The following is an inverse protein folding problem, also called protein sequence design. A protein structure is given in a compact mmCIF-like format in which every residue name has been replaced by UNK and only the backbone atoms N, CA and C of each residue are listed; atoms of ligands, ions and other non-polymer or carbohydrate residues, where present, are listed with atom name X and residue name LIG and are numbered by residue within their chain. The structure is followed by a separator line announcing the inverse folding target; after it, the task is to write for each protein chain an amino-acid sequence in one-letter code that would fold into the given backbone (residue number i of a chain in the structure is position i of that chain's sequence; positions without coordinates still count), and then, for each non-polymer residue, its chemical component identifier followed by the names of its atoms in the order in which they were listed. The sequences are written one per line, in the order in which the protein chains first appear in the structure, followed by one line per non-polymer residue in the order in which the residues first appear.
data_IF_791679358664
#
_entry.id   IF_791679358664
#
_cell.length_a   1.000
_cell.length_b   1.000
_cell.length_c   1.000
_cell.angle_alpha   90.00
_cell.angle_beta   90.00
_cell.angle_gamma   90.00
#
_symmetry.space_group_name_H-M   'P 1'
#
loop_
_entity.id
_entity.type
_entity.pdbx_description
1 polymer ?
#
# COMPACT_ATOMS: atom_id res chain seq x y z
N UNK A 1 5.75 -31.27 -3.48
CA UNK A 1 6.00 -29.89 -4.54
C UNK A 1 7.71 -28.92 -3.49
N UNK A 2 8.03 -28.29 -4.48
CA UNK A 2 9.24 -27.45 -3.52
C UNK A 2 8.20 -26.64 -3.08
N UNK A 3 8.72 -26.19 -1.20
CA UNK A 3 8.41 -25.55 -0.65
C UNK A 3 8.26 -23.95 -0.56
N UNK A 4 7.39 -22.90 -0.23
CA UNK A 4 7.83 -21.59 -0.47
C UNK A 4 7.69 -20.79 1.28
N UNK A 5 8.23 -20.19 1.59
CA UNK A 5 7.94 -19.11 2.81
C UNK A 5 7.44 -17.72 1.85
N UNK A 6 6.36 -17.08 1.93
CA UNK A 6 6.38 -15.81 1.63
C UNK A 6 5.90 -14.67 3.05
N UNK A 7 6.95 -13.71 3.24
CA UNK A 7 6.22 -12.72 4.48
C UNK A 7 5.99 -11.44 3.68
N UNK A 8 4.75 -10.70 3.42
CA UNK A 8 4.64 -9.62 2.77
C UNK A 8 4.86 -8.60 3.89
N UNK A 9 5.10 -7.15 3.70
CA UNK A 9 4.79 -5.99 4.39
C UNK A 9 3.41 -5.82 4.55
N UNK A 10 3.00 -5.56 2.88
CA UNK A 10 1.47 -4.99 3.01
C UNK A 10 1.22 -5.31 1.71
N UNK A 11 0.50 -4.65 1.06
CA UNK A 11 0.03 -4.80 -0.14
C UNK A 11 -0.88 -6.06 -0.71
N UNK A 12 -1.03 -7.36 -0.20
CA UNK A 12 -1.30 -8.54 -0.65
C UNK A 12 -2.02 -8.61 -1.33
N UNK A 13 -2.98 -7.98 -1.96
CA UNK A 13 -4.22 -8.47 -2.53
C UNK A 13 -4.41 -6.67 -4.03
N UNK A 14 -2.91 -6.18 -3.28
CA UNK A 14 -2.37 -5.25 -4.53
C UNK A 14 -2.24 -5.17 -5.86
N UNK A 15 -2.54 -4.39 -7.18
CA UNK A 15 -1.61 -4.92 -8.10
C UNK A 15 0.04 -4.70 -8.02
N UNK A 16 0.40 -4.37 -7.02
CA UNK A 16 2.44 -3.89 -6.93
C UNK A 16 2.58 -5.62 -6.51
N UNK A 17 1.38 -6.61 -6.00
CA UNK A 17 2.10 -8.25 -5.32
C UNK A 17 1.49 -8.88 -6.53
N UNK A 18 0.72 -8.78 -7.27
CA UNK A 18 0.22 -9.82 -8.53
C UNK A 18 1.76 -10.64 -8.84
N UNK A 19 2.70 -10.17 -9.29
CA UNK A 19 3.74 -10.83 -10.04
C UNK A 19 4.98 -11.83 -9.18
N UNK A 20 4.79 -11.35 -8.28
CA UNK A 20 4.95 -11.76 -6.47
C UNK A 20 4.22 -13.27 -6.48
N UNK A 21 3.08 -12.92 -6.17
CA UNK A 21 1.70 -14.57 -6.26
C UNK A 21 1.92 -15.31 -7.56
N UNK A 22 1.97 -14.68 -8.40
CA UNK A 22 2.14 -15.38 -9.99
C UNK A 22 3.51 -16.22 -9.67
N UNK A 23 4.89 -15.62 -9.73
CA UNK A 23 6.12 -16.59 -9.48
C UNK A 23 6.23 -17.56 -8.69
N UNK A 24 5.58 -17.03 -7.44
CA UNK A 24 5.54 -18.49 -6.51
C UNK A 24 4.24 -19.82 -6.89
N UNK A 25 3.28 -19.13 -7.41
CA UNK A 25 1.81 -20.41 -7.67
C UNK A 25 2.59 -20.87 -9.42
N UNK A 26 3.25 -20.53 -9.71
CA UNK A 26 3.80 -21.36 -11.00
C UNK A 26 4.57 -22.72 -10.39
N UNK A 27 4.82 -22.72 -9.22
CA UNK A 27 5.52 -24.19 -8.91
C UNK A 27 4.20 -24.52 -8.51
N UNK A 28 3.26 -24.81 -8.67
CA UNK A 28 2.01 -25.48 -7.78
C UNK A 28 1.51 -26.16 -9.33
N UNK A 29 0.93 -27.90 -9.06
CA UNK A 29 0.63 -28.85 -10.06
C UNK A 29 -0.49 -28.45 -10.05
N UNK A 30 -1.08 -28.84 -11.13
CA UNK A 30 -2.16 -29.05 -11.81
C UNK A 30 -3.56 -29.26 -10.64
N UNK A 31 -4.56 -28.29 -10.22
CA UNK A 31 -5.58 -29.34 -9.15
C UNK A 31 -4.70 -28.75 -7.85
N UNK A 32 -3.86 -28.02 -7.55
CA UNK A 32 -3.28 -27.95 -6.25
C UNK A 32 -4.42 -27.36 -5.52
N UNK A 33 -4.54 -27.28 -4.27
CA UNK A 33 -5.60 -26.79 -3.18
C UNK A 33 -5.52 -25.58 -2.67
N UNK A 34 -5.14 -24.51 -2.69
CA UNK A 34 -4.82 -23.16 -2.28
C UNK A 34 -6.02 -22.62 -1.53
N UNK A 35 -6.05 -22.71 -0.32
CA UNK A 35 -7.22 -22.08 0.97
C UNK A 35 -6.44 -20.37 1.27
N UNK A 36 -7.41 -19.51 1.43
CA UNK A 36 -7.45 -18.43 2.61
C UNK A 36 -8.02 -18.31 4.22
N UNK A 37 -6.84 -18.60 4.63
CA UNK A 37 -7.06 -18.42 5.85
C UNK A 37 -7.48 -16.98 6.20
N UNK A 38 -8.73 -16.58 6.66
CA UNK A 38 -9.59 -15.40 6.96
C UNK A 38 -9.28 -14.92 8.53
N UNK A 39 -8.82 -16.01 9.32
CA UNK A 39 -8.74 -15.88 10.31
C UNK A 39 -8.66 -14.35 11.07
N UNK A 40 -7.57 -13.92 10.54
CA UNK A 40 -6.75 -12.79 11.22
C UNK A 40 -7.68 -11.39 11.33
N UNK A 41 -8.73 -11.09 10.28
CA UNK A 41 -10.21 -10.36 9.87
C UNK A 41 -11.18 -10.83 10.44
N UNK A 42 -11.64 -12.55 10.47
CA UNK A 42 -12.55 -13.11 11.10
C UNK A 42 -13.74 -12.44 11.89
N UNK A 43 -13.29 -11.56 12.77
CA UNK A 43 -13.90 -10.48 13.87
C UNK A 43 -14.73 -9.35 13.45
N UNK A 44 -14.61 -9.08 11.84
CA UNK A 44 -15.06 -7.91 11.34
C UNK A 44 -16.46 -8.37 10.74
N UNK A 45 -17.20 -7.45 10.83
CA UNK A 45 -19.18 -7.65 10.13
C UNK A 45 -18.78 -7.94 8.10
N UNK A 46 -17.95 -7.19 8.06
CA UNK A 46 -18.00 -7.23 6.67
C UNK A 46 -16.82 -8.58 5.79
N UNK A 47 -16.47 -9.34 6.78
CA UNK A 47 -15.61 -10.40 6.91
C UNK A 47 -15.70 -11.61 5.15
N UNK A 48 -16.79 -11.95 5.19
CA UNK A 48 -17.67 -12.27 3.79
C UNK A 48 -17.39 -11.56 2.56
N UNK A 49 -17.58 -10.44 3.10
CA UNK A 49 -16.96 -9.21 1.61
C UNK A 49 -15.25 -9.10 1.50
N UNK A 50 -14.17 -9.34 2.86
CA UNK A 50 -12.91 -9.28 2.31
C UNK A 50 -12.68 -10.66 1.57
N UNK A 51 -12.91 -11.53 2.36
CA UNK A 51 -12.78 -12.66 1.43
C UNK A 51 -13.21 -13.27 0.34
N UNK A 52 -14.37 -12.46 -0.27
CA UNK A 52 -14.85 -12.54 -1.81
C UNK A 52 -13.75 -11.79 -2.37
N UNK A 53 -13.80 -10.75 -1.79
CA UNK A 53 -12.10 -9.46 -2.62
C UNK A 53 -11.09 -9.90 -2.79
N UNK A 54 -10.50 -10.81 -1.83
CA UNK A 54 -9.29 -11.68 -2.08
C UNK A 54 -9.74 -13.08 -2.93
N UNK A 55 -10.41 -13.67 -2.69
CA UNK A 55 -10.77 -14.78 -3.90
C UNK A 55 -10.68 -14.07 -4.88
N UNK A 56 -11.10 -12.97 -5.03
CA UNK A 56 -11.53 -12.35 -6.92
C UNK A 56 -10.28 -12.39 -6.88
N UNK A 57 -9.74 -11.72 -6.30
CA UNK A 57 -7.96 -11.25 -6.80
C UNK A 57 -7.12 -12.33 -7.16
N UNK A 58 -7.34 -13.50 -6.48
CA UNK A 58 -6.77 -14.64 -7.06
C UNK A 58 -6.97 -15.02 -8.12
N UNK A 59 -8.24 -15.55 -8.63
CA UNK A 59 -8.50 -15.90 -9.62
C UNK A 59 -8.50 -15.15 -10.70
N UNK A 60 -8.54 -13.59 -10.53
CA UNK A 60 -8.59 -12.62 -11.89
C UNK A 60 -7.21 -12.41 -11.97
N UNK A 61 -6.46 -11.93 -10.96
CA UNK A 61 -5.31 -11.38 -11.18
C UNK A 61 -4.27 -12.16 -11.13
N UNK A 62 -4.31 -13.61 -10.24
CA UNK A 62 -2.61 -14.39 -10.38
C UNK A 62 -3.29 -15.72 -10.94
N UNK A 63 -4.50 -16.08 -11.40
CA UNK A 63 -5.37 -16.95 -12.12
C UNK A 63 -5.51 -18.35 -10.98
N UNK A 64 -5.39 -18.10 -10.07
CA UNK A 64 -5.59 -19.17 -8.62
C UNK A 64 -6.37 -19.20 -8.49
N UNK A 65 -7.27 -20.23 -8.26
CA UNK A 65 -9.05 -20.35 -7.45
C UNK A 65 -8.62 -20.91 -6.17
N UNK A 66 -8.99 -19.92 -5.22
CA UNK A 66 -8.05 -20.00 -3.79
C UNK A 66 -10.14 -20.21 -3.05
N UNK A 67 -10.21 -21.03 -2.05
CA UNK A 67 -11.17 -21.20 -1.04
C UNK A 67 -10.80 -20.82 0.40
N UNK A 68 -11.98 -20.38 1.05
CA UNK A 68 -11.99 -19.89 2.76
C UNK A 68 -11.83 -21.27 3.08
N UNK A 69 -10.89 -21.83 3.98
CA UNK A 69 -10.78 -22.61 5.11
C UNK A 69 -10.70 -22.54 6.68
N UNK A 70 -11.32 -22.89 7.17
CA UNK A 70 -10.54 -23.49 8.73
C UNK A 70 -9.29 -23.43 8.90
N UNK A 71 -8.51 -24.47 8.53
CA UNK A 71 -7.12 -24.96 8.15
C UNK A 71 -6.28 -25.25 7.20
N UNK A 72 -5.15 -25.75 7.19
CA UNK A 72 -3.95 -25.50 6.29
C UNK A 72 -3.75 -27.30 5.76
N UNK A 73 -4.54 -28.21 6.71
CA UNK A 73 -4.19 -29.81 6.28
C UNK A 73 -4.42 -29.60 4.50
N UNK A 74 -3.37 -30.63 4.15
CA UNK A 74 -3.50 -30.97 2.73
C UNK A 74 -3.76 -29.71 1.44
N UNK A 75 -3.61 -28.45 2.11
CA UNK A 75 -3.43 -27.46 0.90
C UNK A 75 -2.34 -27.60 0.35
N UNK A 76 -2.14 -27.03 -0.89
CA UNK A 76 -0.62 -26.87 -1.48
C UNK A 76 -0.21 -25.74 -1.51
N UNK A 77 -1.27 -24.47 -1.26
CA UNK A 77 -0.99 -23.19 -1.27
C UNK A 77 -1.79 -22.65 -0.04
N UNK A 78 -1.08 -21.72 0.92
CA UNK A 78 -2.00 -20.90 2.26
C UNK A 78 -1.72 -20.09 1.90
N UNK A 79 -2.74 -19.02 1.94
CA UNK A 79 -2.64 -17.40 2.30
C UNK A 79 -3.24 -16.91 3.37
N UNK A 80 -2.56 -16.07 4.16
CA UNK A 80 -3.55 -15.24 4.92
C UNK A 80 -3.00 -13.66 5.11
N UNK A 81 -3.60 -13.02 5.19
CA UNK A 81 -3.89 -11.67 5.10
C UNK A 81 -3.68 -10.57 6.41
N UNK A 82 -4.50 -9.32 5.88
CA UNK A 82 -4.70 -8.38 7.13
C UNK A 82 -5.48 -8.50 8.21
N UNK A 83 -5.59 -7.93 9.21
CA UNK A 83 -6.75 -7.85 10.19
C UNK A 83 -5.91 -7.74 11.55
N UNK A 84 -6.12 -8.43 12.58
CA UNK A 84 -5.23 -8.21 13.77
C UNK A 84 -4.41 -9.69 14.30
N UNK A 85 -3.31 -9.31 14.64
CA UNK A 85 -2.31 -10.55 14.89
C UNK A 85 -2.82 -11.35 16.21
N UNK A 86 -3.32 -10.48 16.82
CA UNK A 86 -3.62 -10.95 18.74
C UNK A 86 -4.32 -12.08 18.46
N UNK A 87 -5.56 -11.24 17.54
CA UNK A 87 -6.99 -12.34 17.08
C UNK A 87 -6.57 -13.39 16.53
N UNK A 88 -5.94 -13.37 15.34
CA UNK A 88 -5.13 -14.56 14.61
C UNK A 88 -4.80 -16.00 15.50
N UNK A 89 -3.48 -15.28 16.41
CA UNK A 89 -2.48 -16.09 17.48
C UNK A 89 -3.49 -16.91 18.46
N UNK A 90 -4.65 -16.25 19.03
CA UNK A 90 -5.63 -16.77 19.94
C UNK A 90 -6.26 -17.52 19.09
N UNK A 91 -6.90 -17.59 17.82
CA UNK A 91 -7.58 -18.61 17.31
C UNK A 91 -6.60 -20.02 17.09
N UNK A 92 -5.33 -19.46 15.85
CA UNK A 92 -4.93 -20.32 15.56
C UNK A 92 -3.86 -21.26 16.34
N UNK A 93 -4.05 -20.97 17.92
CA UNK A 93 -3.62 -21.58 18.88
C UNK A 93 -4.48 -22.72 19.39
N UNK A 94 -5.94 -22.11 19.45
CA UNK A 94 -7.20 -23.12 20.04
C UNK A 94 -7.06 -24.35 18.94
N UNK A 95 -7.09 -23.73 17.50
CA UNK A 95 -7.22 -24.84 16.62
C UNK A 95 -6.60 -25.55 16.41
N UNK A 96 -5.35 -25.25 16.39
CA UNK A 96 -4.22 -26.08 16.30
C UNK A 96 -3.47 -25.28 14.88
N UNK A 97 -3.98 -24.75 14.01
CA UNK A 97 -3.88 -23.89 12.72
C UNK A 97 -1.77 -23.32 12.67
N UNK A 98 -1.55 -23.13 14.44
CA UNK A 98 -0.33 -22.52 14.26
C UNK A 98 0.31 -23.60 14.19
N UNK A 99 0.33 -24.47 14.64
CA UNK A 99 1.33 -25.73 14.84
C UNK A 99 1.23 -26.69 13.49
N UNK A 100 0.01 -26.53 12.46
CA UNK A 100 0.34 -26.69 11.50
C UNK A 100 0.99 -26.09 10.35
N UNK A 101 0.78 -24.66 10.47
CA UNK A 101 1.91 -23.35 9.74
C UNK A 101 3.20 -24.23 10.64
N UNK A 102 3.65 -24.11 11.48
CA UNK A 102 4.82 -24.65 11.41
C UNK A 102 5.39 -26.31 11.07
N UNK A 103 4.90 -26.90 11.36
CA UNK A 103 4.73 -28.67 10.54
C UNK A 103 5.07 -27.93 9.33
N UNK A 104 4.31 -27.60 8.59
CA UNK A 104 4.58 -27.21 6.97
C UNK A 104 5.45 -26.59 6.58
N UNK A 105 5.79 -24.98 7.12
CA UNK A 105 7.21 -24.65 7.20
C UNK A 105 8.56 -26.02 7.02
N UNK A 106 8.55 -26.26 8.29
CA UNK A 106 8.93 -27.29 8.76
C UNK A 106 9.82 -28.98 7.97
N UNK A 107 8.51 -28.89 7.61
CA UNK A 107 8.32 -29.87 6.25
C UNK A 107 9.37 -29.25 4.81
N UNK A 108 9.09 -28.08 5.01
CA UNK A 108 9.62 -27.81 2.75
C UNK A 108 9.04 -28.17 2.80
N UNK A 109 7.27 -27.85 2.55
CA UNK A 109 6.59 -28.58 1.30
C UNK A 109 5.31 -27.50 1.31
N UNK A 110 5.26 -27.34 0.34
CA UNK A 110 3.90 -26.20 -0.40
C UNK A 110 3.80 -24.86 -0.23
N UNK A 111 3.54 -23.86 -0.34
CA UNK A 111 3.64 -22.43 -0.60
C UNK A 111 2.81 -22.14 0.74
N UNK A 112 3.59 -21.05 1.37
CA UNK A 112 2.68 -20.39 2.62
C UNK A 112 2.61 -19.25 2.36
N UNK A 113 2.12 -18.19 2.16
CA UNK A 113 2.40 -17.03 1.94
C UNK A 113 1.88 -15.62 3.43
N UNK A 114 2.12 -15.27 3.81
CA UNK A 114 1.47 -14.69 5.42
C UNK A 114 1.42 -12.90 4.61
N UNK A 115 0.72 -12.20 4.92
CA UNK A 115 0.99 -10.74 4.52
C UNK A 115 0.34 -9.64 5.88
N UNK A 116 1.05 -8.62 6.33
CA UNK A 116 0.72 -7.60 7.38
C UNK A 116 0.18 -8.10 8.70
N UNK A 117 -0.90 -8.34 8.96
CA UNK A 117 -1.02 -8.80 10.37
C UNK A 117 -1.02 -10.39 10.81
N UNK A 118 -1.13 -11.33 9.27
CA UNK A 118 -0.90 -12.49 9.50
C UNK A 118 0.76 -12.80 9.77
N UNK A 119 1.81 -11.87 8.47
CA UNK A 119 3.25 -11.79 8.70
C UNK A 119 3.35 -11.28 10.10
N UNK A 120 3.16 -10.23 10.96
CA UNK A 120 3.86 -10.07 11.83
C UNK A 120 3.53 -11.17 13.19
N UNK A 121 2.53 -12.16 12.81
CA UNK A 121 2.75 -13.62 13.67
C UNK A 121 3.72 -14.27 13.25
N UNK A 122 4.45 -14.45 12.40
CA UNK A 122 5.34 -15.50 11.96
C UNK A 122 6.71 -15.83 12.88
N UNK A 123 7.39 -14.70 13.28
CA UNK A 123 8.62 -14.23 14.41
C UNK A 123 8.29 -15.28 15.85
N UNK A 124 9.26 -15.56 16.26
CA UNK A 124 9.35 -15.51 18.09
C UNK A 124 8.26 -15.17 18.93
N UNK A 125 8.19 -13.31 18.56
CA UNK A 125 7.15 -12.90 19.24
C UNK A 125 6.28 -11.50 18.26
N UNK A 126 4.94 -11.06 18.19
CA UNK A 126 4.34 -10.73 17.14
C UNK A 126 4.09 -9.23 18.15
N UNK A 127 3.72 -8.08 16.89
CA UNK A 127 2.82 -6.82 18.03
C UNK A 127 1.28 -6.65 17.72
N UNK A 128 0.98 -6.60 19.37
CA UNK A 128 -0.44 -6.37 19.01
C UNK A 128 -1.24 -4.93 19.01
N UNK A 129 -0.55 -4.81 17.42
CA UNK A 129 -0.52 -3.63 17.07
C UNK A 129 -1.91 -2.70 16.89
N UNK A 130 -3.01 -3.21 16.82
CA UNK A 130 -4.72 -2.65 17.60
C UNK A 130 -4.37 -2.24 18.86
N UNK A 131 -3.81 -2.96 19.96
CA UNK A 131 -3.96 -2.79 21.32
C UNK A 131 -2.94 -1.72 21.59
N UNK A 132 -1.90 -1.60 21.27
CA UNK A 132 -0.99 -0.35 21.10
C UNK A 132 -1.68 0.98 20.91
N UNK A 133 -1.61 0.60 19.09
CA UNK A 133 -1.94 1.61 18.68
C UNK A 133 -3.36 2.33 18.56
N UNK A 134 -4.43 1.52 18.62
CA UNK A 134 -5.75 2.25 18.63
C UNK A 134 -6.27 1.97 19.89
N UNK A 135 -6.09 1.27 21.15
CA UNK A 135 -6.37 0.79 22.29
C UNK A 135 -5.62 2.00 23.42
N UNK A 136 -4.14 1.85 22.59
CA UNK A 136 -3.24 2.95 23.70
C UNK A 136 -2.91 2.17 24.94
N UNK A 137 -2.96 0.71 24.85
CA UNK A 137 -2.17 -0.20 25.33
C UNK A 137 -0.61 0.34 25.56
N UNK A 138 0.12 0.06 27.18
CA UNK A 138 1.53 0.08 27.24
C UNK A 138 2.29 -0.82 26.12
N UNK A 139 3.41 -0.82 25.41
CA UNK A 139 4.13 -1.52 24.19
C UNK A 139 4.76 -2.70 25.19
N UNK A 140 4.22 -3.99 24.34
CA UNK A 140 4.91 -5.35 25.18
C UNK A 140 4.73 -5.97 23.73
N UNK A 141 5.11 -7.04 23.71
CA UNK A 141 5.18 -8.46 23.02
C UNK A 141 4.20 -9.60 23.21
N UNK A 142 3.47 -10.25 22.54
CA UNK A 142 2.97 -11.74 22.29
C UNK A 142 3.64 -12.58 21.67
N UNK A 143 3.44 -13.71 22.48
CA UNK A 143 4.03 -14.62 21.39
C UNK A 143 3.78 -15.09 20.55
N UNK A 144 4.98 -14.99 19.47
CA UNK A 144 4.34 -15.65 17.61
C UNK A 144 4.18 -16.76 17.67
N UNK A 145 4.08 -17.20 16.46
CA UNK A 145 3.61 -18.86 15.56
C UNK A 145 5.44 -19.35 15.52
N UNK A 146 6.23 -18.85 15.36
CA UNK A 146 7.51 -18.70 15.09
C UNK A 146 8.07 -19.43 14.64
N UNK A 147 7.80 -19.41 13.35
CA UNK A 147 7.71 -20.01 11.57
C UNK A 147 9.09 -20.03 11.69
N UNK A 148 9.93 -18.83 11.91
CA UNK A 148 11.25 -18.56 11.73
C UNK A 148 12.30 -19.83 12.12
N UNK A 149 11.91 -19.68 13.38
CA UNK A 149 12.77 -20.68 14.20
C UNK A 149 13.05 -21.91 13.25
N UNK A 150 11.87 -22.10 12.75
CA UNK A 150 12.08 -23.64 11.52
C UNK A 150 13.67 -23.06 10.71
N UNK A 151 13.55 -22.24 10.58
CA UNK A 151 14.42 -21.32 9.43
C UNK A 151 16.49 -21.26 10.23
N UNK A 152 15.83 -21.59 11.36
CA UNK A 152 17.17 -21.20 12.09
C UNK A 152 17.59 -19.86 12.43
N UNK A 153 16.29 -19.10 12.23
CA UNK A 153 16.24 -17.42 12.22
C UNK A 153 15.74 -17.32 13.54
N UNK A 154 15.89 -16.71 14.87
CA UNK A 154 16.11 -16.09 16.16
C UNK A 154 15.36 -15.16 15.76
N UNK A 155 13.88 -14.70 15.30
CA UNK A 155 13.81 -13.34 15.00
C UNK A 155 12.07 -12.82 14.93
N UNK A 156 11.81 -11.37 15.10
CA UNK A 156 10.56 -11.16 14.82
C UNK A 156 10.24 -10.13 13.53
N UNK A 157 9.26 -10.66 13.02
CA UNK A 157 8.59 -9.90 11.95
C UNK A 157 7.84 -8.48 12.10
N UNK A 158 8.23 -7.36 11.69
CA UNK A 158 7.46 -6.70 11.61
C UNK A 158 7.12 -5.70 10.45
N UNK A 159 6.00 -6.11 9.51
CA UNK A 159 5.27 -5.55 8.53
C UNK A 159 5.15 -3.89 8.45
N UNK A 160 4.51 -3.61 7.59
CA UNK A 160 4.67 -2.10 7.57
C UNK A 160 5.69 -0.85 8.04
N UNK A 161 6.66 -1.54 7.64
CA UNK A 161 7.72 -1.19 8.53
C UNK A 161 8.48 0.29 8.50
N UNK A 162 8.68 0.69 7.09
CA UNK A 162 8.40 2.14 6.43
C UNK A 162 7.55 3.10 6.22
N UNK A 163 5.79 2.34 6.84
CA UNK A 163 4.53 3.61 6.93
C UNK A 163 4.40 4.88 7.75
N UNK A 164 4.24 5.55 6.39
CA UNK A 164 3.95 7.22 6.61
C UNK A 164 2.83 7.45 7.07
N UNK A 165 1.51 6.86 6.85
CA UNK A 165 0.23 7.29 7.21
C UNK A 165 0.34 8.10 8.74
N UNK A 166 0.83 8.16 9.28
CA UNK A 166 0.98 9.22 10.78
C UNK A 166 0.69 10.43 10.17
N UNK A 167 1.08 11.52 9.14
CA UNK A 167 1.10 12.43 8.55
C UNK A 167 1.79 13.38 9.53
N UNK A 168 0.99 13.79 10.87
CA UNK A 168 1.97 14.43 11.85
C UNK A 168 2.31 13.53 12.86
N UNK A 169 2.77 12.64 12.85
CA UNK A 169 3.18 11.79 14.15
C UNK A 169 4.15 10.36 13.30
N UNK A 170 5.10 9.53 14.12
CA UNK A 170 5.66 8.41 13.57
C UNK A 170 4.66 7.07 13.50
N UNK A 171 4.32 6.83 12.70
CA UNK A 171 3.67 5.31 11.79
C UNK A 171 4.40 4.37 11.71
N UNK A 172 6.00 4.24 11.56
CA UNK A 172 7.16 3.81 11.07
C UNK A 172 6.92 2.02 11.77
N UNK A 173 7.26 0.99 11.46
CA UNK A 173 7.66 0.41 11.82
C UNK A 173 5.87 -0.61 12.68
N UNK A 174 4.70 -0.81 11.91
CA UNK A 174 4.00 -1.15 12.39
C UNK A 174 2.67 -0.45 13.41
N UNK A 175 2.73 1.05 12.87
CA UNK A 175 2.13 2.22 14.04
C UNK A 175 2.57 2.40 15.33
N UNK A 176 4.36 1.76 15.31
CA UNK A 176 4.81 1.29 16.65
C UNK A 176 5.71 2.74 16.74
N UNK A 177 5.64 3.39 15.36
CA UNK A 177 6.85 4.65 15.63
C UNK A 177 8.47 4.29 16.35
N UNK A 178 9.13 4.80 15.95
CA UNK A 178 10.74 4.77 16.45
C UNK A 178 11.15 4.41 18.14
N UNK A 179 10.22 5.38 18.48
CA UNK A 179 10.00 5.33 20.14
C UNK A 179 9.32 4.20 20.95
N UNK A 180 8.47 3.55 20.47
CA UNK A 180 7.85 2.06 21.20
C UNK A 180 8.53 1.37 20.30
N UNK A 181 9.15 0.90 19.57
CA UNK A 181 9.50 0.12 18.36
C UNK A 181 10.93 -0.24 19.68
N UNK A 182 12.24 0.85 19.85
CA UNK A 182 13.02 0.62 20.73
C UNK A 182 12.87 0.53 21.75
N UNK A 183 11.86 0.85 22.76
CA UNK A 183 11.42 -0.06 24.12
C UNK A 183 11.40 -1.65 23.88
N UNK A 184 10.39 -1.60 22.92
CA UNK A 184 9.87 -3.18 22.84
C UNK A 184 11.43 -3.98 22.42
N UNK A 185 11.97 -3.96 21.42
CA UNK A 185 13.47 -4.34 21.25
C UNK A 185 14.08 -4.73 22.33
N UNK A 186 14.22 -4.24 23.36
CA UNK A 186 15.14 -4.41 24.69
C UNK A 186 14.30 -5.47 25.75
N UNK A 187 13.34 -5.81 25.31
CA UNK A 187 12.59 -6.81 26.13
C UNK A 187 12.30 -8.17 25.46
N UNK A 188 13.10 -8.03 23.88
CA UNK A 188 13.11 -9.46 23.57
C UNK A 188 14.04 -9.96 24.04
N UNK A 189 14.14 -11.55 23.76
CA UNK A 189 15.73 -12.26 24.20
C UNK A 189 16.64 -11.81 23.64
N UNK A 190 18.26 -12.01 23.86
CA UNK A 190 19.22 -11.41 23.33
C UNK A 190 19.58 -12.17 22.51
N UNK A 191 20.25 -11.89 21.73
CA UNK A 191 20.39 -12.02 20.16
C UNK A 191 18.93 -12.31 18.93
N UNK A 192 17.94 -12.03 19.70
CA UNK A 192 16.63 -11.65 18.65
C UNK A 192 17.01 -10.68 17.63
N UNK A 193 16.81 -10.62 16.53
CA UNK A 193 16.54 -10.01 15.26
C UNK A 193 15.35 -9.41 14.93
N UNK A 194 15.23 -7.80 14.70
CA UNK A 194 14.04 -7.68 14.21
C UNK A 194 14.09 -7.78 11.96
N UNK A 195 13.18 -7.83 11.38
CA UNK A 195 12.93 -8.33 10.34
C UNK A 195 12.05 -7.25 9.79
N UNK A 196 12.07 -6.22 9.34
CA UNK A 196 11.21 -4.84 8.94
C UNK A 196 10.92 -5.27 7.07
N UNK A 197 9.88 -5.68 6.88
CA UNK A 197 9.26 -5.82 5.77
C UNK A 197 8.59 -4.05 5.24
N UNK A 198 8.91 -2.95 4.32
CA UNK A 198 8.50 -2.25 4.07
C UNK A 198 7.24 -2.44 3.45
N UNK A 199 6.38 -2.08 2.98
CA UNK A 199 4.87 -1.78 2.59
C UNK A 199 5.07 -1.88 1.31
N UNK A 200 4.51 -2.63 0.50
CA UNK A 200 4.34 -3.02 -0.82
C UNK A 200 5.84 -4.51 -1.28
N UNK A 201 6.54 -4.84 -0.12
CA UNK A 201 7.35 -5.53 -0.48
C UNK A 201 7.31 -7.01 0.27
N UNK A 202 7.83 -8.27 -0.18
CA UNK A 202 7.97 -9.33 0.14
C UNK A 202 9.37 -9.91 0.21
N UNK A 203 9.38 -10.62 1.28
CA UNK A 203 10.84 -12.01 1.34
C UNK A 203 10.05 -12.99 0.81
N UNK A 204 10.92 -13.83 0.00
CA UNK A 204 10.46 -15.23 -0.68
C UNK A 204 11.77 -15.71 0.15
N UNK A 205 11.60 -16.76 0.27
CA UNK A 205 12.22 -17.76 0.66
C UNK A 205 12.11 -19.26 0.34
N UNK A 206 12.52 -19.78 -1.26
CA UNK A 206 12.06 -21.02 -1.53
C UNK A 206 13.40 -21.87 -0.06
N UNK A 207 12.32 -22.74 -0.04
CA UNK A 207 12.27 -24.13 1.11
C UNK A 207 13.51 -25.20 0.04
N UNK A 208 13.26 -25.03 -0.84
CA UNK A 208 14.27 -26.59 -1.51
C UNK A 208 15.47 -25.79 -1.60
N UNK A 209 15.93 -24.77 -2.25
CA UNK A 209 17.35 -24.29 -2.41
C UNK A 209 17.75 -23.43 -1.30
N UNK A 210 16.90 -23.03 -0.41
CA UNK A 210 17.65 -22.17 0.79
C UNK A 210 18.05 -20.77 -0.61
N UNK A 211 17.20 -20.33 -1.83
CA UNK A 211 17.31 -19.13 -2.05
C UNK A 211 16.66 -18.22 -1.09
N UNK A 212 16.70 -16.76 -1.07
CA UNK A 212 15.82 -15.68 -0.36
C UNK A 212 16.34 -15.00 -1.49
N UNK A 213 14.56 -13.97 -1.42
CA UNK A 213 14.59 -12.83 -2.63
C UNK A 213 14.07 -12.07 -1.99
N UNK A 214 14.43 -10.31 -2.46
CA UNK A 214 13.29 -9.19 -2.35
C UNK A 214 12.75 -8.95 -3.13
N UNK A 215 11.48 -8.99 -2.93
CA UNK A 215 10.54 -8.64 -4.21
C UNK A 215 9.64 -7.37 -3.97
N UNK A 216 9.06 -6.46 -5.01
CA UNK A 216 8.12 -5.73 -4.71
C UNK A 216 8.87 -4.13 -4.29
N UNK A 217 8.43 -3.03 -3.98
CA UNK A 217 8.57 -1.40 -4.12
C UNK A 217 10.25 -1.10 -2.81
N UNK A 218 9.99 -1.64 -1.67
CA UNK A 218 10.90 -1.38 -0.47
C UNK A 218 12.26 -2.32 -0.29
N UNK A 219 11.82 -2.65 0.88
CA UNK A 219 13.00 -3.25 1.24
C UNK A 219 12.95 -4.15 2.42
N UNK A 220 13.48 -5.53 2.76
CA UNK A 220 13.90 -5.86 3.66
C UNK A 220 15.14 -4.96 4.70
N UNK A 221 14.89 -4.86 5.94
CA UNK A 221 16.04 -4.42 6.93
C UNK A 221 16.13 -5.36 8.14
N UNK A 222 17.34 -5.70 8.08
CA UNK A 222 17.88 -6.55 9.50
C UNK A 222 18.32 -5.50 10.24
N UNK A 223 17.51 -6.01 11.57
CA UNK A 223 18.10 -4.74 12.49
C UNK A 223 17.98 -5.60 13.87
N UNK A 224 19.65 -5.09 14.44
CA UNK A 224 19.70 -5.62 16.13
C UNK A 224 20.53 -4.88 16.49
N UNK A 225 20.15 -4.43 17.84
CA UNK A 225 21.15 -3.36 18.92
C UNK A 225 21.67 -2.50 18.30
N UNK A 226 21.35 -1.56 17.60
CA UNK A 226 21.15 0.03 17.10
C UNK A 226 22.25 -0.45 15.79
N UNK A 227 22.52 -1.72 14.99
CA UNK A 227 23.00 -1.78 13.98
C UNK A 227 21.42 -2.23 12.94
N UNK A 228 21.24 -1.84 11.41
CA UNK A 228 20.54 -2.15 10.48
C UNK A 228 21.01 -2.45 9.29
N UNK A 229 21.22 -3.58 8.60
CA UNK A 229 21.18 -3.37 6.88
C UNK A 229 19.93 -3.82 6.31
N UNK A 230 19.96 -2.55 5.30
CA UNK A 230 18.70 -2.81 4.58
C UNK A 230 19.20 -3.76 3.52
N UNK A 231 18.72 -4.96 2.92
CA UNK A 231 18.40 -5.51 0.98
C UNK A 231 17.36 -4.77 0.76
N UNK A 232 17.66 -4.28 -0.38
CA UNK A 232 16.84 -3.62 -1.04
C UNK A 232 15.78 -4.72 -2.22
N UNK A 233 14.44 -3.94 -2.25
CA UNK A 233 14.01 -4.91 -3.56
C UNK A 233 14.77 -5.45 -4.50
N UNK A 234 14.64 -6.41 -5.58
CA UNK A 234 15.42 -6.91 -6.56
C UNK A 234 17.00 -7.33 -5.49
N UNK A 235 17.01 -7.85 -4.27
CA UNK A 235 18.44 -8.54 -3.63
C UNK A 235 18.16 -9.84 -3.81
N UNK A 236 18.69 -10.59 -4.16
CA UNK A 236 19.18 -12.23 -4.05
C UNK A 236 20.13 -12.75 -3.72
N UNK A 237 19.66 -13.56 -2.67
CA UNK A 237 20.89 -13.96 -1.15
C UNK A 237 20.23 -15.67 -1.18
N UNK A 238 21.05 -16.06 -0.27
CA UNK A 238 20.82 -17.29 0.96
C UNK A 238 20.31 -17.40 2.55
N UNK A 239 19.98 -18.19 2.48
CA UNK A 239 19.11 -18.47 4.04
C UNK A 239 20.25 -18.53 5.04
N UNK A 240 21.80 -18.74 4.74
CA UNK A 240 22.91 -18.80 5.32
C UNK A 240 23.27 -17.04 5.54
N UNK A 241 23.34 -16.14 4.70
CA UNK A 241 23.91 -14.63 4.44
C UNK A 241 22.29 -14.12 5.32
N UNK A 242 21.19 -14.46 5.14
CA UNK A 242 19.91 -13.89 6.50
C UNK A 242 20.24 -13.84 7.71
N UNK A 243 20.72 -15.55 8.37
CA UNK A 243 20.61 -16.28 9.49
C UNK A 243 22.45 -14.89 10.25
N UNK A 244 23.26 -14.55 9.30
CA UNK A 244 24.37 -14.01 9.45
C UNK A 244 23.92 -12.67 9.56
N UNK A 245 23.63 -12.15 8.95
CA UNK A 245 23.19 -10.63 9.24
C UNK A 245 21.82 -10.69 10.58
N UNK A 246 21.05 -11.72 10.38
CA UNK A 246 20.30 -11.16 11.81
C UNK A 246 21.35 -11.53 13.32
N UNK A 247 22.09 -12.49 13.16
CA UNK A 247 23.51 -12.70 13.99
C UNK A 247 24.30 -11.86 14.44
N UNK A 248 24.20 -10.82 13.40
CA UNK A 248 24.93 -9.28 13.65
C UNK A 248 26.15 -9.13 12.80
N UNK A 249 26.47 -10.57 11.82
CA UNK A 249 27.07 -10.55 11.06
C UNK A 249 27.77 -9.46 10.16
N UNK A 250 28.56 -9.05 9.74
CA UNK A 250 28.79 -8.08 8.09
C UNK A 250 28.30 -8.68 7.38
N UNK A 251 27.35 -7.51 6.18
CA UNK A 251 27.22 -8.13 4.79
C UNK A 251 28.21 -8.80 4.60
N UNK A 252 27.77 -10.06 4.22
CA UNK A 252 29.20 -10.54 2.83
C UNK A 252 28.96 -9.80 1.31
N UNK A 253 29.95 -10.01 0.80
CA UNK A 253 29.84 -9.50 -1.08
C UNK A 253 28.86 -10.22 -1.53
N UNK A 254 27.65 -9.22 -1.37
CA UNK A 254 26.30 -9.60 -1.97
C UNK A 254 27.02 -9.77 -3.86
N UNK A 255 26.62 -10.68 -4.47
CA UNK A 255 26.86 -10.32 -5.97
C UNK A 255 26.01 -9.20 -6.09
N UNK A 256 26.50 -8.21 -7.15
CA UNK A 256 24.99 -6.82 -7.34
C UNK A 256 24.24 -8.21 -8.40
N UNK A 257 22.94 -7.93 -7.94
CA UNK A 257 21.80 -8.23 -8.76
C UNK A 257 22.26 -8.57 -10.14
N UNK A 258 21.98 -9.43 -11.13
CA UNK A 258 21.97 -9.32 -12.64
C UNK A 258 21.17 -8.32 -12.73
N UNK A 259 21.49 -7.00 -13.45
CA UNK A 259 20.53 -5.89 -14.01
C UNK A 259 18.85 -6.46 -14.84
N UNK A 260 18.26 -6.35 -14.39
CA UNK A 260 16.92 -7.19 -14.79
C UNK A 260 17.29 -6.42 -16.56
N UNK A 261 17.20 -7.12 -17.58
CA UNK A 261 16.56 -6.79 -19.40
C UNK A 261 15.80 -5.41 -18.97
N UNK A 262 14.90 -5.94 -18.19
CA UNK A 262 13.86 -4.20 -18.12
C UNK A 262 13.45 -4.35 -16.03
N UNK A 263 13.83 -3.39 -15.46
CA UNK A 263 13.38 -3.01 -14.26
C UNK A 263 11.26 -2.92 -14.66
N UNK A 264 10.84 -3.70 -14.15
CA UNK A 264 9.51 -3.61 -13.94
C UNK A 264 9.06 -2.10 -14.25
N UNK A 265 8.46 -1.24 -14.39
CA UNK A 265 8.04 0.21 -14.24
C UNK A 265 6.75 -0.26 -12.78
N UNK A 266 8.17 0.74 -11.76
CA UNK A 266 7.43 0.60 -10.59
C UNK A 266 5.92 1.26 -10.25
N UNK A 267 5.30 0.27 -10.27
CA UNK A 267 3.53 0.03 -10.40
C UNK A 267 3.03 1.03 -8.88
N UNK A 268 2.58 2.41 -9.62
CA UNK A 268 2.85 3.91 -8.49
C UNK A 268 1.38 3.03 -8.17
N UNK A 269 1.48 3.38 -6.20
CA UNK A 269 0.29 3.25 -5.45
C UNK A 269 -0.92 4.14 -5.57
N UNK A 270 -2.41 3.76 -5.38
CA UNK A 270 -3.09 4.65 -5.21
C UNK A 270 -3.39 5.98 -4.96
N UNK A 271 -2.27 6.09 -3.42
CA UNK A 271 -2.40 7.13 -2.86
C UNK A 271 -1.21 8.17 -4.23
N UNK A 272 -0.17 7.73 -4.47
CA UNK A 272 0.40 8.53 -5.09
C UNK A 272 -0.07 8.74 -6.79
N UNK A 273 -1.20 8.02 -6.92
CA UNK A 273 -1.62 8.41 -8.45
C UNK A 273 -3.12 9.54 -8.11
N UNK A 274 -3.60 9.21 -6.58
CA UNK A 274 -4.77 10.30 -6.39
C UNK A 274 -3.87 11.54 -6.02
N UNK A 275 -3.21 11.99 -5.39
CA UNK A 275 -2.20 13.24 -5.41
C UNK A 275 -1.53 13.60 -6.92
N UNK A 276 -1.23 12.44 -7.79
CA UNK A 276 -0.21 13.08 -9.29
C UNK A 276 -1.70 13.39 -9.91
N UNK A 277 -2.76 12.96 -9.35
CA UNK A 277 -4.28 13.39 -10.56
C UNK A 277 -4.08 14.97 -9.96
N UNK A 278 -4.93 14.94 -8.47
CA UNK A 278 -4.97 16.22 -8.22
C UNK A 278 -4.65 17.25 -8.67
N UNK A 279 -3.41 17.73 -9.02
CA UNK A 279 -2.14 17.75 -9.46
C UNK A 279 -2.10 18.31 -11.19
N UNK A 280 -2.11 17.24 -11.86
CA UNK A 280 -2.15 17.16 -13.15
C UNK A 280 -3.66 17.78 -13.35
N UNK A 281 -4.98 17.60 -12.69
CA UNK A 281 -6.19 18.16 -13.07
C UNK A 281 -6.14 19.30 -12.69
N UNK A 282 -5.50 20.03 -11.60
CA UNK A 282 -5.52 21.52 -11.33
C UNK A 282 -4.68 22.17 -12.60
N UNK A 283 -3.55 21.51 -12.95
CA UNK A 283 -3.16 22.56 -14.23
C UNK A 283 -3.76 22.29 -15.28
N UNK A 284 -4.35 20.97 -16.00
CA UNK A 284 -5.51 20.92 -16.61
C UNK A 284 -6.50 22.35 -16.96
N UNK A 285 -7.02 22.31 -16.00
CA UNK A 285 -8.31 23.29 -15.61
C UNK A 285 -7.74 24.83 -15.68
N UNK A 286 -6.13 24.97 -15.20
CA UNK A 286 -5.80 26.20 -15.42
C UNK A 286 -4.87 26.63 -16.77
N UNK A 287 -4.96 25.75 -18.03
CA UNK A 287 -5.11 25.76 -19.03
C UNK A 287 -6.05 25.65 -19.76
N UNK A 288 -7.11 25.83 -19.35
CA UNK A 288 -8.68 25.30 -19.73
C UNK A 288 -9.18 24.19 -20.69
N UNK A 289 -7.61 23.29 -20.18
CA UNK A 289 -8.15 21.77 -21.61
C UNK A 289 -9.07 21.06 -20.86
N UNK A 290 -10.42 21.07 -21.05
CA UNK A 290 -11.87 20.19 -20.50
C UNK A 290 -11.40 18.54 -20.80
N UNK A 291 -10.84 18.56 -21.76
CA UNK A 291 -10.52 17.12 -22.41
C UNK A 291 -9.37 16.83 -21.09
N UNK A 292 -8.35 17.19 -21.29
CA UNK A 292 -7.17 16.32 -20.46
C UNK A 292 -8.49 16.19 -19.20
N UNK A 293 -8.56 17.42 -18.92
CA UNK A 293 -9.35 17.18 -17.16
C UNK A 293 -10.31 15.98 -16.70
N UNK A 294 -11.12 15.54 -18.04
CA UNK A 294 -11.76 14.82 -17.64
C UNK A 294 -11.04 13.55 -18.24
N UNK A 295 -10.36 13.12 -19.13
CA UNK A 295 -9.23 12.09 -19.11
C UNK A 295 -8.29 11.84 -17.91
N UNK A 296 -8.31 12.38 -16.67
CA UNK A 296 -7.64 12.64 -15.57
C UNK A 296 -8.68 12.00 -14.71
N UNK A 297 -9.80 12.51 -14.29
CA UNK A 297 -11.28 11.71 -13.80
C UNK A 297 -11.44 10.07 -14.17
N UNK A 298 -11.33 9.86 -15.29
CA UNK A 298 -11.53 8.38 -15.64
C UNK A 298 -10.28 7.57 -16.04
N UNK A 299 -8.92 8.03 -15.67
CA UNK A 299 -8.17 7.49 -15.46
C UNK A 299 -8.03 6.86 -13.67
N UNK A 300 -8.49 8.08 -13.02
CA UNK A 300 -8.81 7.62 -11.64
C UNK A 300 -9.43 6.77 -11.43
N UNK A 301 -10.72 6.47 -12.01
CA UNK A 301 -11.32 5.68 -12.07
C UNK A 301 -11.11 4.37 -12.41
N UNK A 302 -10.47 4.14 -13.03
CA UNK A 302 -9.64 3.01 -13.63
C UNK A 302 -8.89 2.33 -12.76
N UNK A 303 -7.84 2.85 -12.19
CA UNK A 303 -7.08 3.04 -10.87
C UNK A 303 -8.15 2.58 -10.05
N UNK A 304 -8.66 3.32 -9.63
CA UNK A 304 -9.75 2.95 -8.32
C UNK A 304 -10.26 1.38 -8.36
N UNK A 305 -10.77 1.05 -9.60
CA UNK A 305 -11.13 -0.23 -10.02
C UNK A 305 -10.32 -1.38 -9.76
N UNK A 306 -8.76 -1.20 -10.42
CA UNK A 306 -8.19 -1.82 -10.59
C UNK A 306 -7.48 -2.27 -8.91
N UNK A 307 -7.48 -1.42 -8.09
CA UNK A 307 -6.96 -1.56 -6.48
C UNK A 307 -8.42 -1.79 -6.14
N UNK A 308 -9.44 -2.20 -6.17
CA UNK A 308 -10.36 -2.17 -5.82
C UNK A 308 -10.67 -3.42 -4.79
N UNK A 309 -9.93 -4.04 -5.41
CA UNK A 309 -9.62 -5.66 -4.50
C UNK A 309 -8.83 -5.68 -3.64
N UNK A 310 -8.12 -4.92 -2.99
CA UNK A 310 -6.92 -4.56 -2.15
C UNK A 310 -7.53 -4.88 -0.72
N UNK A 311 -7.56 -5.61 0.17
CA UNK A 311 -7.69 -6.02 1.42
C UNK A 311 -7.44 -5.08 2.76
N UNK A 312 -6.42 -4.05 2.68
CA UNK A 312 -5.73 -3.66 3.42
C UNK A 312 -6.56 -2.20 3.51
N UNK A 313 -7.49 -1.93 4.67
CA UNK A 313 -8.11 -1.59 5.49
C UNK A 313 -7.50 -0.07 6.34
N UNK A 314 -6.20 -0.01 6.34
CA UNK A 314 -6.16 0.91 7.59
C UNK A 314 -5.22 2.13 6.11
N UNK A 315 -5.04 1.99 4.80
CA UNK A 315 -4.85 2.74 4.08
C UNK A 315 -5.72 3.96 3.45
N UNK A 316 -6.81 4.16 3.37
CA UNK A 316 -7.83 4.63 3.19
C UNK A 316 -8.59 5.01 1.66
N UNK A 317 -7.32 4.42 0.74
CA UNK A 317 -7.20 4.67 -0.32
C UNK A 317 -8.66 4.70 -1.19
N UNK A 318 -8.91 3.68 -1.60
CA UNK A 318 -10.15 3.49 -2.52
C UNK A 318 -11.31 4.85 -1.80
N UNK A 319 -11.58 4.93 -0.37
CA UNK A 319 -12.85 5.45 -0.05
C UNK A 319 -12.25 7.13 -0.59
N UNK A 320 -11.13 7.58 0.09
CA UNK A 320 -10.27 8.82 -0.56
C UNK A 320 -10.27 9.45 -1.84
N UNK A 321 -9.66 8.14 -2.59
CA UNK A 321 -9.67 8.52 -4.00
C UNK A 321 -11.75 8.69 -4.59
N UNK A 322 -12.55 8.35 -4.04
CA UNK A 322 -13.54 8.32 -4.80
C UNK A 322 -14.22 9.48 -4.40
N UNK A 323 -13.90 9.84 -3.09
CA UNK A 323 -14.14 11.39 -2.93
C UNK A 323 -13.49 12.51 -3.66
N UNK A 324 -12.54 12.22 -3.95
CA UNK A 324 -11.68 13.15 -4.73
C UNK A 324 -11.98 13.02 -5.88
N UNK A 325 -12.43 11.61 -7.19
CA UNK A 325 -12.56 11.76 -7.71
C UNK A 325 -14.12 12.24 -8.43
N UNK A 326 -15.18 12.75 -6.91
CA UNK A 326 -16.52 13.12 -7.24
C UNK A 326 -16.24 14.99 -6.94
N UNK A 327 -15.00 15.11 -6.26
CA UNK A 327 -15.15 16.50 -6.03
C UNK A 327 -13.96 17.12 -7.40
N UNK A 328 -13.51 16.30 -8.08
CA UNK A 328 -12.93 16.60 -9.82
C UNK A 328 -13.96 17.03 -10.66
N UNK A 329 -15.29 15.79 -10.39
CA UNK A 329 -15.91 15.69 -11.53
C UNK A 329 -17.10 17.37 -10.89
N UNK A 330 -17.19 17.52 -9.65
CA UNK A 330 -17.68 18.88 -9.84
C UNK A 330 -17.21 20.19 -10.62
N UNK A 331 -15.71 20.49 -9.66
CA UNK A 331 -14.84 21.20 -10.75
C UNK A 331 -15.03 21.64 -11.76
N UNK A 332 -14.93 19.67 -12.38
CA UNK A 332 -14.62 19.58 -14.14
C UNK A 332 -15.91 21.02 -14.30
N UNK A 333 -17.52 20.32 -14.35
CA UNK A 333 -18.69 21.08 -14.20
C UNK A 333 -18.66 22.37 -14.21
N UNK A 334 -17.66 23.12 -13.04
CA UNK A 334 -17.91 24.75 -12.97
C UNK A 334 -16.69 25.27 -14.38
N UNK A 335 -15.81 24.39 -14.06
CA UNK A 335 -14.54 24.70 -15.42
C UNK A 335 -14.91 24.82 -16.62
N UNK A 336 -16.01 23.56 -16.98
CA UNK A 336 -16.90 23.94 -18.08
C UNK A 336 -18.00 24.41 -18.62
N UNK A 337 -18.47 24.96 -17.32
CA UNK A 337 -19.81 25.87 -17.64
C UNK A 337 -18.75 27.43 -17.95
N UNK A 338 -17.73 27.75 -17.76
CA UNK A 338 -16.92 29.20 -17.84
C UNK A 338 -16.06 28.89 -18.83
N UNK A 339 -15.98 27.67 -19.60
CA UNK A 339 -14.81 27.52 -20.40
C UNK A 339 -14.74 28.22 -21.77
N UNK A 340 -15.95 27.88 -22.14
CA UNK A 340 -16.60 28.62 -23.53
C UNK A 340 -16.43 30.51 -23.13
N UNK A 341 -16.69 31.24 -22.07
CA UNK A 341 -16.40 32.65 -22.09
C UNK A 341 -15.16 33.30 -21.78
N UNK A 342 -14.33 32.28 -21.31
CA UNK A 342 -13.07 32.55 -20.72
C UNK A 342 -12.44 33.69 -22.11
N UNK A 343 -12.19 32.71 -23.52
CA UNK A 343 -11.80 33.36 -24.78
C UNK A 343 -12.22 34.56 -24.86
N UNK A 344 -13.57 35.17 -24.47
CA UNK A 344 -14.32 36.49 -25.27
C UNK A 344 -13.51 37.08 -23.80
N UNK A 345 -14.15 36.95 -22.17
CA UNK A 345 -13.92 37.63 -21.03
C UNK A 345 -12.87 38.45 -21.29
N UNK A 346 -11.61 37.62 -20.98
CA UNK A 346 -9.98 37.87 -20.40
C UNK A 346 -9.93 38.87 -21.39
N UNK A 347 -9.78 38.91 -23.03
CA UNK A 347 -8.94 40.21 -23.78
C UNK A 347 -10.02 41.29 -23.51
N UNK A 348 -11.34 41.69 -23.24
CA UNK A 348 -12.08 42.47 -22.74
C UNK A 348 -12.39 42.97 -21.10
N UNK A 349 -11.50 41.91 -20.32
CA UNK A 349 -10.51 42.76 -18.78
C UNK A 349 -9.53 43.32 -19.36
N UNK A 350 -8.89 42.91 -20.19
CA UNK A 350 -7.74 43.33 -20.83
C UNK A 350 -7.82 44.91 -21.38
N UNK A 351 -8.47 45.17 -22.27
CA UNK A 351 -8.97 46.42 -22.57
C UNK A 351 -9.50 47.12 -21.87
N UNK A 352 -10.31 46.90 -20.61
CA UNK A 352 -11.09 47.41 -19.57
C UNK A 352 -9.75 47.75 -18.36
N UNK A 353 -8.58 47.47 -18.57
CA UNK A 353 -7.98 47.92 -17.87
C UNK A 353 -7.21 48.64 -18.85
N UNK A 354 -6.43 48.55 -19.54
CA UNK A 354 -5.87 49.92 -20.52
C UNK A 354 -6.65 50.81 -20.50
N UNK A 355 -7.72 50.91 -20.64
CA UNK A 355 -8.91 52.22 -20.58
C UNK A 355 -8.79 52.81 -19.47
N UNK A 356 -8.90 51.96 -18.08
CA UNK A 356 -8.67 53.10 -16.64
C UNK A 356 -6.96 53.47 -16.47
N UNK A 357 -6.18 52.65 -16.71
CA UNK A 357 -4.87 53.41 -17.25
C UNK A 357 -4.72 55.00 -18.02
N UNK A 358 -5.77 54.63 -19.28
CA UNK A 358 -5.70 55.51 -20.00
C UNK A 358 -6.33 56.70 -19.79
N UNK A 359 -7.48 56.64 -18.33
CA UNK A 359 -8.37 57.56 -17.65
C UNK A 359 -9.54 57.50 -18.28
N UNK A 360 -9.69 56.76 -19.05
CA UNK A 360 -11.38 56.74 -20.02
C UNK A 360 -11.99 55.62 -18.86
N UNK A 361 -12.64 56.16 -18.01
CA UNK A 361 -13.63 55.82 -16.93
C UNK A 361 -14.65 55.04 -18.02
N UNK A 362 -15.64 56.15 -18.18
CA UNK A 362 -16.84 56.14 -18.68
C UNK A 362 -16.73 55.16 -19.66
N UNK A 363 -15.83 54.52 -20.52
CA UNK A 363 -15.86 53.55 -21.59
C UNK A 363 -15.69 52.11 -20.91
N UNK A 364 -14.28 52.21 -19.74
CA UNK A 364 -14.28 51.29 -18.89
C UNK A 364 -15.54 50.29 -18.31
N UNK A 365 -16.07 51.84 -17.31
CA UNK A 365 -17.57 51.22 -17.12
C UNK A 365 -18.84 50.56 -17.93
N UNK A 366 -18.94 51.66 -18.93
CA UNK A 366 -19.89 50.69 -19.86
C UNK A 366 -19.78 49.62 -20.15
N UNK A 367 -18.32 49.03 -20.47
CA UNK A 367 -17.59 48.02 -21.03
C UNK A 367 -17.76 46.71 -19.84
N UNK A 368 -17.82 46.88 -18.47
CA UNK A 368 -18.12 46.14 -17.82
C UNK A 368 -20.05 46.10 -17.64
N UNK A 369 -20.97 47.34 -17.55
CA UNK A 369 -22.29 47.04 -17.28
C UNK A 369 -22.45 46.43 -18.96
N UNK A 370 -21.73 46.45 -20.13
CA UNK A 370 -22.00 45.10 -20.93
C UNK A 370 -21.89 43.86 -20.52
N UNK A 371 -20.61 43.65 -20.25
CA UNK A 371 -20.26 42.24 -19.86
C UNK A 371 -21.20 41.40 -18.45
N UNK A 372 -21.90 42.49 -18.02
CA UNK A 372 -23.03 42.31 -16.88
C UNK A 372 -24.14 41.71 -17.79
N UNK A 373 -24.84 42.77 -18.56
CA UNK A 373 -25.80 42.36 -19.30
C UNK A 373 -25.43 41.06 -20.12
N UNK A 374 -24.44 40.72 -20.51
CA UNK A 374 -23.86 39.41 -21.42
C UNK A 374 -23.93 38.07 -20.31
N UNK A 375 -24.30 38.47 -18.95
CA UNK A 375 -24.60 37.24 -18.08
C UNK A 375 -22.60 37.12 -17.21
N UNK A 376 -22.04 38.35 -17.45
CA UNK A 376 -20.76 38.06 -16.88
C UNK A 376 -20.73 38.93 -15.76
N UNK A 377 -20.56 38.85 -14.48
CA UNK A 377 -20.39 39.71 -13.18
C UNK A 377 -19.05 40.13 -13.10
N UNK A 378 -18.43 41.16 -13.17
CA UNK A 378 -16.90 41.56 -13.00
C UNK A 378 -16.65 42.18 -11.34
N UNK A 379 -15.51 41.41 -10.68
CA UNK A 379 -14.98 41.74 -9.46
C UNK A 379 -13.79 42.81 -9.02
N UNK A 380 -13.70 43.61 -8.81
CA UNK A 380 -12.39 44.20 -8.93
C UNK A 380 -11.86 43.92 -7.51
N UNK A 381 -10.64 43.24 -7.47
CA UNK A 381 -9.64 43.39 -6.44
C UNK A 381 -8.48 43.66 -6.39
N UNK A 382 -8.20 44.13 -5.24
CA UNK A 382 -6.54 44.30 -5.49
C UNK A 382 -5.18 43.54 -5.90
N UNK A 383 -5.33 42.86 -6.34
CA UNK A 383 -4.84 41.69 -7.01
C UNK A 383 -5.71 41.44 -8.51
N UNK A 384 -6.14 42.14 -8.77
CA UNK A 384 -6.63 42.44 -10.21
C UNK A 384 -8.35 41.88 -10.25
N UNK A 385 -8.71 42.51 -12.13
CA UNK A 385 -10.27 41.97 -11.89
C UNK A 385 -10.86 40.54 -11.56
N UNK A 386 -11.80 39.92 -11.04
CA UNK A 386 -11.95 39.00 -11.37
C UNK A 386 -13.78 38.90 -11.66
N UNK A 387 -14.11 37.72 -12.42
CA UNK A 387 -15.27 37.07 -12.96
C UNK A 387 -15.83 35.89 -12.69
N UNK A 388 -17.33 36.02 -12.75
CA UNK A 388 -18.35 35.01 -12.52
C UNK A 388 -19.49 35.42 -13.27
N UNK A 389 -19.57 33.81 -13.81
CA UNK A 389 -21.02 33.52 -14.59
C UNK A 389 -22.23 34.11 -13.90
N UNK A 390 -23.27 35.25 -14.10
CA UNK A 390 -24.55 35.39 -13.51
C UNK A 390 -24.81 33.78 -13.31
N UNK A 391 -25.94 33.56 -11.91
CA UNK A 391 -26.79 32.51 -11.98
C UNK A 391 -27.80 32.28 -12.57
#
# INVERSE_FOLDING_TARGET
MPGSLVLMGSGETSPTMVEVHRAVARGLRAGARAVLLDTPYAFQENAADISSRACRYFARSVGLEVEVAAGVTGADWVFSGPGSPTYALERWAASGVAGDLRARVRSREGVTVLASAAACTAGLATVPVYEIYKVGADPHWREGVDLLETLGLRAVLIPHFDNAEGGTHDTRYCYLGERRLSRMERELPPGTAVLGLDEHTALVVDLETEEVRVAGRGGLTVRRAGSATVLPSGTRTDLAELRRLAEGGTPGTVPPPPVPAEAPAATITLEETVQSCEEQFRAAVAKPDMVAAAQLVLDLEAEIVKWGADTEEDAGGAGQARELMRLLIAKLGEAAATAHLRPLVEPLLRLRAELRGAGRYEIADALRAALERGGVVVEDTPSGPRWTPSP
#
